data_IF_178152967661
#
_entry.id   IF_178152967661
#
_cell.length_a   1.000
_cell.length_b   1.000
_cell.length_c   1.000
_cell.angle_alpha   90.00
_cell.angle_beta   90.00
_cell.angle_gamma   90.00
#
_symmetry.space_group_name_H-M   'P 1'
#
loop_
_entity.id
_entity.type
_entity.pdbx_description
1 polymer ?
#
# COMPACT_ATOMS: atom_id res chain seq x y z
N UNK A 1 -15.13 -11.77 6.83
CA UNK A 1 -14.35 -12.33 8.80
C UNK A 1 -15.36 -12.29 10.02
N UNK A 2 -15.01 -13.27 10.45
CA UNK A 2 -15.87 -13.62 11.66
C UNK A 2 -15.20 -13.50 12.49
N UNK A 3 -15.83 -13.33 14.14
CA UNK A 3 -15.22 -13.45 15.23
C UNK A 3 -15.66 -14.45 16.23
N UNK A 4 -15.48 -15.92 16.26
CA UNK A 4 -15.96 -17.11 16.89
C UNK A 4 -16.16 -17.17 18.27
N UNK A 5 -15.39 -16.12 18.91
CA UNK A 5 -15.01 -15.87 20.43
C UNK A 5 -16.31 -14.66 21.00
N UNK A 6 -16.40 -15.00 22.64
CA UNK A 6 -17.17 -13.68 23.19
C UNK A 6 -17.10 -12.89 23.64
N UNK A 7 -15.39 -12.21 23.12
CA UNK A 7 -14.76 -11.07 23.43
C UNK A 7 -14.76 -10.33 22.17
N UNK A 8 -14.56 -8.99 22.46
CA UNK A 8 -14.39 -8.56 21.54
C UNK A 8 -13.15 -8.43 20.49
N UNK A 9 -12.35 -8.20 19.51
CA UNK A 9 -11.30 -8.70 19.18
C UNK A 9 -10.58 -7.36 18.66
N UNK A 10 -9.36 -6.46 18.72
CA UNK A 10 -8.31 -5.71 17.59
C UNK A 10 -8.20 -6.47 16.63
N UNK A 11 -8.74 -6.21 15.09
CA UNK A 11 -8.30 -6.68 13.78
C UNK A 11 -7.51 -6.03 12.86
N UNK A 12 -6.12 -6.51 12.70
CA UNK A 12 -5.16 -5.83 11.46
C UNK A 12 -5.96 -7.10 10.07
N UNK A 13 -6.41 -6.46 9.16
CA UNK A 13 -7.02 -6.65 8.01
C UNK A 13 -6.39 -6.21 6.74
N UNK A 14 -5.32 -7.01 5.88
CA UNK A 14 -5.23 -6.49 4.34
C UNK A 14 -4.83 -7.23 3.65
N UNK A 15 -5.45 -6.80 2.28
CA UNK A 15 -4.75 -7.26 0.89
C UNK A 15 -3.81 -6.91 0.63
N UNK A 16 -2.54 -7.82 0.52
CA UNK A 16 -1.12 -7.52 0.87
C UNK A 16 -1.10 -7.65 -1.18
N UNK A 17 -1.52 -7.11 -1.88
CA UNK A 17 -1.31 -7.42 -3.36
C UNK A 17 0.21 -6.92 -3.86
N UNK A 18 0.98 -7.55 -4.39
CA UNK A 18 2.42 -8.00 -4.33
C UNK A 18 2.63 -7.81 -6.01
N UNK A 19 3.75 -7.18 -6.72
CA UNK A 19 3.70 -6.65 -7.84
C UNK A 19 5.45 -7.55 -8.03
N UNK A 20 5.68 -8.22 -9.12
CA UNK A 20 7.13 -8.77 -9.35
C UNK A 20 7.37 -8.65 -10.75
N UNK A 21 8.96 -8.50 -11.31
CA UNK A 21 8.78 -9.02 -12.82
C UNK A 21 7.96 -10.01 -12.91
N UNK A 22 7.51 -10.04 -14.35
CA UNK A 22 8.11 -9.43 -15.37
C UNK A 22 7.20 -8.36 -15.23
N UNK A 23 5.65 -8.02 -14.78
CA UNK A 23 4.93 -6.88 -15.02
C UNK A 23 6.31 -5.51 -13.83
N UNK A 24 6.32 -5.68 -13.30
CA UNK A 24 7.05 -4.70 -12.58
C UNK A 24 8.55 -4.80 -13.05
N UNK A 25 8.54 -3.72 -13.73
CA UNK A 25 10.13 -2.48 -14.22
C UNK A 25 10.21 -1.78 -13.27
N UNK A 26 10.91 -1.72 -12.39
CA UNK A 26 11.72 -0.60 -11.42
C UNK A 26 12.00 1.00 -12.20
N UNK A 27 12.01 1.02 -13.54
CA UNK A 27 12.55 2.47 -14.41
C UNK A 27 11.13 2.61 -15.24
N UNK A 28 10.14 1.98 -15.38
CA UNK A 28 9.36 1.90 -16.21
C UNK A 28 7.69 1.52 -16.20
N UNK A 29 7.72 0.78 -14.71
CA UNK A 29 6.53 0.83 -14.05
C UNK A 29 5.66 2.18 -13.25
N UNK A 30 4.52 2.39 -13.91
CA UNK A 30 3.69 3.30 -13.09
C UNK A 30 2.64 3.45 -12.22
N UNK A 31 2.62 4.25 -11.25
CA UNK A 31 1.01 3.85 -10.45
C UNK A 31 0.69 5.10 -10.05
N UNK A 32 -0.79 5.00 -10.06
CA UNK A 32 -1.65 6.24 -9.56
C UNK A 32 -2.56 5.23 -8.27
N UNK A 33 -2.68 6.46 -7.20
CA UNK A 33 -3.30 6.05 -5.98
C UNK A 33 -4.46 7.12 -5.49
N UNK A 34 -5.83 6.66 -5.05
CA UNK A 34 -6.53 7.87 -4.37
C UNK A 34 -6.33 8.33 -2.90
N UNK A 35 -4.96 8.41 -2.84
CA UNK A 35 -4.40 8.73 -1.31
C UNK A 35 -4.14 10.50 -1.43
N UNK A 36 -3.67 10.71 0.10
CA UNK A 36 -3.52 12.35 0.40
C UNK A 36 -2.76 12.25 1.09
N UNK A 37 -2.80 12.11 2.57
CA UNK A 37 -1.83 12.35 3.52
C UNK A 37 -0.99 10.90 3.59
N UNK A 38 0.03 11.04 3.86
CA UNK A 38 1.53 9.66 4.12
C UNK A 38 1.99 10.38 5.19
N UNK A 39 2.85 8.87 5.65
CA UNK A 39 3.74 9.15 6.79
C UNK A 39 5.14 7.82 6.43
N UNK A 40 6.46 8.10 5.86
CA UNK A 40 7.64 7.21 5.76
C UNK A 40 7.62 6.34 7.09
N UNK A 41 7.72 4.84 7.06
CA UNK A 41 7.13 4.45 8.00
C UNK A 41 8.80 4.45 9.00
N UNK A 42 9.23 4.06 10.32
CA UNK A 42 10.51 4.15 11.29
C UNK A 42 11.14 3.30 10.80
N UNK A 43 10.46 2.39 10.60
CA UNK A 43 10.87 0.98 10.29
C UNK A 43 11.26 0.14 9.36
N UNK A 44 12.38 -0.32 8.24
CA UNK A 44 12.29 -0.25 7.02
C UNK A 44 12.69 -1.84 7.32
N UNK A 45 12.25 -2.57 6.30
CA UNK A 45 12.13 -4.25 6.29
C UNK A 45 13.42 -4.53 5.59
N UNK A 46 13.83 -3.67 5.07
CA UNK A 46 15.39 -3.57 4.15
C UNK A 46 16.48 -3.49 4.75
N UNK A 47 17.22 -3.16 3.95
CA UNK A 47 18.78 -2.24 4.37
C UNK A 47 18.86 -0.98 3.52
N UNK A 48 17.97 -0.70 2.68
CA UNK A 48 18.75 0.35 1.78
C UNK A 48 17.45 1.34 1.54
N UNK A 49 17.02 1.51 2.68
CA UNK A 49 15.78 2.81 3.10
C UNK A 49 16.03 4.08 2.74
N UNK A 50 15.52 4.44 1.59
CA UNK A 50 16.55 5.61 1.02
C UNK A 50 15.47 6.89 1.19
N UNK A 51 14.18 7.02 1.71
CA UNK A 51 13.03 7.91 2.40
C UNK A 51 13.31 7.91 3.92
N UNK A 52 13.19 9.12 4.35
CA UNK A 52 13.60 9.90 5.56
C UNK A 52 12.52 9.05 6.73
N UNK A 53 13.20 8.36 7.56
CA UNK A 53 11.96 7.67 8.53
C UNK A 53 11.37 8.57 9.05
N UNK A 54 9.90 8.43 9.44
CA UNK A 54 8.69 8.87 10.68
C UNK A 54 8.69 10.52 9.94
N UNK A 55 8.86 10.84 8.58
CA UNK A 55 8.36 12.09 7.78
C UNK A 55 6.72 11.78 7.67
N UNK A 56 6.15 12.72 7.70
CA UNK A 56 4.46 12.73 7.07
C UNK A 56 4.91 13.51 5.44
N UNK A 57 3.72 13.32 4.71
CA UNK A 57 4.07 14.11 3.42
C UNK A 57 3.10 13.93 2.51
N UNK A 58 2.76 15.09 1.23
CA UNK A 58 1.50 14.86 0.89
C UNK A 58 1.72 13.94 -0.30
N UNK A 59 0.85 12.88 -0.76
CA UNK A 59 0.95 12.06 -1.57
C UNK A 59 1.00 12.55 -2.92
N UNK A 60 1.95 12.56 -3.86
CA UNK A 60 2.65 11.35 -4.33
C UNK A 60 4.63 11.88 -3.88
N UNK A 61 5.05 12.71 -3.06
CA UNK A 61 5.92 13.40 -3.25
C UNK A 61 6.62 13.05 -1.42
N UNK A 62 7.43 12.12 -1.87
CA UNK A 62 8.28 11.65 -0.40
C UNK A 62 9.74 11.95 -0.10
N UNK A 63 9.52 12.74 1.33
CA UNK A 63 11.41 13.22 1.61
C UNK A 63 12.48 12.50 1.40
N UNK A 64 13.58 12.56 1.01
CA UNK A 64 15.05 11.07 0.82
C UNK A 64 15.59 11.77 2.05
N UNK A 65 16.06 10.93 2.17
CA UNK A 65 17.15 10.49 3.28
C UNK A 65 18.34 11.72 3.00
N UNK A 66 18.76 11.63 1.04
CA UNK A 66 19.81 12.87 1.13
C UNK A 66 19.10 14.33 0.72
N UNK A 67 18.25 14.38 1.26
CA UNK A 67 17.86 15.92 1.47
C UNK A 67 16.74 16.49 0.33
N UNK A 68 16.74 15.28 -1.01
CA UNK A 68 16.01 15.28 -1.60
C UNK A 68 14.26 14.75 -1.92
N UNK A 69 13.98 14.52 -2.92
CA UNK A 69 12.37 14.38 -3.10
C UNK A 69 12.29 12.90 -4.02
N UNK A 70 11.04 11.81 -3.70
CA UNK A 70 10.85 11.09 -4.63
C UNK A 70 9.63 10.94 -4.57
N UNK A 71 9.13 10.65 -6.24
CA UNK A 71 8.03 10.87 -6.72
C UNK A 71 7.45 8.85 -6.63
N UNK A 72 6.27 8.70 -5.53
CA UNK A 72 5.92 7.76 -5.29
C UNK A 72 4.84 6.57 -6.23
N UNK A 73 4.70 7.55 -7.36
CA UNK A 73 4.51 7.07 -8.12
C UNK A 73 5.01 6.13 -9.27
N UNK A 74 6.43 5.79 -9.01
CA UNK A 74 7.58 5.15 -9.81
C UNK A 74 7.65 4.60 -8.36
N UNK A 75 8.56 3.20 -8.79
CA UNK A 75 9.84 2.51 -7.56
C UNK A 75 11.46 3.60 -7.90
N UNK A 76 11.75 3.24 -6.74
CA UNK A 76 12.92 3.64 -6.73
C UNK A 76 13.76 3.17 -7.87
N UNK A 77 14.45 3.73 -9.07
CA UNK A 77 14.93 2.65 -10.05
C UNK A 77 16.48 2.30 -9.73
N UNK A 78 17.37 2.42 -9.08
CA UNK A 78 18.23 1.99 -8.53
C UNK A 78 18.50 1.45 -7.85
N UNK A 79 18.73 -0.21 -8.04
CA UNK A 79 19.50 -1.38 -6.91
C UNK A 79 20.22 -1.06 -5.99
N UNK A 80 20.80 -0.95 -5.11
CA UNK A 80 19.80 -1.88 -4.06
C UNK A 80 18.27 -0.42 -3.13
N UNK A 81 17.69 -0.95 -3.01
CA UNK A 81 16.35 0.22 -2.51
C UNK A 81 15.16 -0.75 -1.63
N UNK A 82 15.20 0.09 -0.59
CA UNK A 82 13.68 -0.29 0.31
C UNK A 82 12.84 0.44 0.66
N UNK A 83 11.72 0.57 1.19
CA UNK A 83 10.96 1.36 1.66
C UNK A 83 9.74 1.10 1.98
N UNK A 84 9.15 1.43 3.23
CA UNK A 84 7.92 1.21 3.26
C UNK A 84 6.60 2.73 4.11
N UNK A 85 5.71 3.06 3.03
CA UNK A 85 5.08 4.46 3.38
C UNK A 85 3.28 4.12 3.42
N UNK A 86 2.88 4.44 4.78
CA UNK A 86 1.57 4.64 4.52
C UNK A 86 0.87 5.99 4.14
N UNK A 87 -0.08 5.50 3.37
CA UNK A 87 -1.10 6.82 2.68
C UNK A 87 -2.56 6.36 3.25
N UNK A 88 -3.14 7.69 3.76
CA UNK A 88 -4.23 7.60 3.69
C UNK A 88 -5.04 8.56 2.76
N UNK A 89 -6.25 7.21 1.94
CA UNK A 89 -7.06 7.25 1.27
C UNK A 89 -7.74 8.93 1.26
N UNK A 90 -7.97 9.29 0.13
CA UNK A 90 -9.35 10.88 0.22
C UNK A 90 -10.35 10.37 0.54
N UNK A 91 -10.89 10.93 1.54
CA UNK A 91 -11.46 11.38 2.27
C UNK A 91 -13.01 11.65 1.65
N UNK A 92 -12.66 12.04 0.75
CA UNK A 92 -13.61 13.03 -0.39
C UNK A 92 -14.59 12.02 -1.16
N UNK A 93 -13.70 10.79 -1.28
CA UNK A 93 -14.31 9.46 -2.29
C UNK A 93 -14.67 8.53 -1.10
N UNK A 94 -16.11 7.49 -1.48
CA UNK A 94 -16.76 6.53 -1.27
C UNK A 94 -15.95 5.22 -1.30
N UNK A 95 -14.81 5.46 -2.51
CA UNK A 95 -13.94 4.52 -3.40
C UNK A 95 -12.57 5.02 -3.04
N UNK A 96 -11.85 3.75 -2.55
CA UNK A 96 -10.38 3.90 -2.96
C UNK A 96 -9.67 3.03 -4.02
N UNK A 97 -8.68 3.54 -4.33
CA UNK A 97 -8.29 2.72 -5.43
C UNK A 97 -6.83 2.69 -5.59
N UNK A 98 -5.93 2.15 -6.39
CA UNK A 98 -5.19 2.11 -7.11
C UNK A 98 -4.82 1.11 -8.28
N UNK A 99 -3.97 1.56 -9.18
CA UNK A 99 -3.79 1.22 -11.04
C UNK A 99 -2.36 1.46 -10.76
N UNK A 100 -1.93 0.51 -11.18
CA UNK A 100 -0.68 -0.18 -11.93
C UNK A 100 -0.18 0.13 -13.61
N UNK A 101 0.23 0.27 -14.25
CA UNK A 101 0.56 0.34 -15.78
C UNK A 101 1.78 -0.07 -15.87
N UNK A 102 2.10 -0.73 -16.91
CA UNK A 102 3.37 -1.16 -17.17
C UNK A 102 3.32 -1.27 -19.07
N UNK A 103 4.32 -0.06 -19.87
CA UNK A 103 4.08 0.18 -20.98
C UNK A 103 4.43 -1.14 -21.86
N UNK A 104 5.86 -1.77 -21.10
CA UNK A 104 5.99 -3.00 -21.62
C UNK A 104 4.87 -4.15 -22.32
N UNK A 105 3.99 -3.93 -21.70
CA UNK A 105 2.78 -4.73 -22.08
C UNK A 105 1.75 -4.68 -22.20
N UNK A 106 1.76 -3.00 -22.86
CA UNK A 106 0.02 -1.88 -22.73
C UNK A 106 -1.02 -2.50 -21.72
N UNK A 107 -0.73 -2.58 -20.64
CA UNK A 107 -1.75 -3.13 -19.65
C UNK A 107 -1.69 -2.37 -18.31
N UNK A 108 -2.88 -2.07 -17.76
CA UNK A 108 -3.06 -1.37 -16.32
C UNK A 108 -4.08 -2.40 -16.24
N UNK A 109 -3.49 -2.37 -14.77
CA UNK A 109 -4.78 -3.18 -13.51
C UNK A 109 -4.74 -2.62 -12.35
N UNK A 110 -5.54 -2.72 -11.21
CA UNK A 110 -5.55 -2.33 -10.05
C UNK A 110 -7.20 -3.09 -9.08
N UNK A 111 -6.72 -2.41 -8.49
CA UNK A 111 -8.10 -2.73 -7.14
C UNK A 111 -8.57 -1.09 -6.87
N UNK A 112 -10.00 -1.93 -6.96
CA UNK A 112 -11.22 -0.56 -5.95
C UNK A 112 -11.48 -1.61 -4.89
N UNK A 113 -12.00 -0.31 -3.91
CA UNK A 113 -12.64 -0.84 -2.72
C UNK A 113 -13.40 0.32 -1.48
N UNK A 114 -13.89 0.04 -0.88
CA UNK A 114 -14.83 0.80 -0.18
C UNK A 114 -13.94 1.52 1.23
N UNK A 115 -13.93 3.13 0.81
CA UNK A 115 -12.60 3.65 1.70
C UNK A 115 -13.17 3.06 3.29
N UNK A 116 -14.29 2.87 3.92
CA UNK A 116 -14.54 2.67 4.82
C UNK A 116 -14.20 1.26 5.25
N UNK A 117 -13.71 0.27 4.22
CA UNK A 117 -13.39 -0.76 5.07
C UNK A 117 -12.07 -0.77 4.86
N UNK A 118 -10.95 -0.30 4.73
CA UNK A 118 -9.78 -0.33 4.21
C UNK A 118 -9.48 1.40 3.61
N UNK A 119 -9.24 1.88 5.24
CA UNK A 119 -8.87 3.73 4.92
C UNK A 119 -7.03 3.40 4.59
N UNK A 120 -6.37 2.25 4.85
CA UNK A 120 -4.83 2.51 4.66
C UNK A 120 -4.45 2.39 3.06
N UNK A 121 -3.36 2.49 2.95
CA UNK A 121 -2.84 1.97 1.44
C UNK A 121 -1.71 1.80 2.24
N UNK A 122 -0.68 0.79 2.29
CA UNK A 122 0.71 0.40 2.43
C UNK A 122 1.21 0.18 1.22
N UNK A 123 2.73 1.19 1.15
CA UNK A 123 3.45 0.53 0.15
C UNK A 123 5.04 0.51 0.36
N UNK A 124 5.08 -0.89 -0.01
CA UNK A 124 6.00 -1.34 0.13
C UNK A 124 7.39 -1.63 -1.11
N UNK A 125 8.61 -1.34 -0.72
CA UNK A 125 9.70 -1.66 -2.03
C UNK A 125 10.48 -2.43 -1.27
N UNK A 126 10.88 -3.34 -2.36
CA UNK A 126 11.89 -4.05 -2.52
C UNK A 126 12.69 -3.81 -4.33
N UNK A 127 13.71 -3.24 -4.02
CA UNK A 127 14.62 -3.81 -5.22
C UNK A 127 15.80 -4.02 -4.74
N UNK A 128 16.12 -5.15 -4.59
CA UNK A 128 17.74 -6.12 -4.22
C UNK A 128 18.12 -5.48 -3.09
N UNK A 129 17.57 -5.67 -2.10
CA UNK A 129 17.75 -4.68 -1.02
C UNK A 129 18.31 -5.91 0.17
N UNK A 130 17.17 -6.84 0.06
CA UNK A 130 17.19 -8.23 1.22
C UNK A 130 18.43 -8.78 0.94
N UNK A 131 19.14 -9.62 1.54
CA UNK A 131 20.41 -10.62 1.86
C UNK A 131 20.08 -12.09 1.87
N UNK A 132 19.42 -11.81 2.68
CA UNK A 132 18.76 -13.52 3.84
C UNK A 132 18.03 -14.25 2.85
N UNK A 133 18.74 -15.37 2.63
CA UNK A 133 17.28 -16.23 2.13
C UNK A 133 16.14 -16.16 2.25
N UNK A 134 15.35 -16.10 2.00
CA UNK A 134 15.25 -16.66 0.28
C UNK A 134 15.43 -15.35 -0.90
N UNK A 135 15.87 -14.45 -0.33
CA UNK A 135 15.75 -12.69 -0.92
C UNK A 135 17.33 -12.80 -1.64
N UNK A 136 18.50 -13.48 -1.36
CA UNK A 136 19.83 -13.91 -1.88
C UNK A 136 19.87 -12.03 -2.58
N UNK A 137 19.48 -10.78 -2.53
CA UNK A 137 19.81 -9.71 -2.84
C UNK A 137 19.56 -9.56 -4.56
N UNK A 138 18.34 -10.42 -4.74
CA UNK A 138 17.71 -10.50 -6.16
C UNK A 138 16.43 -10.34 -6.64
N UNK A 139 15.53 -10.23 -5.52
CA UNK A 139 14.21 -9.93 -5.32
C UNK A 139 13.67 -8.66 -5.52
N UNK A 140 13.43 -8.29 -7.06
CA UNK A 140 12.52 -6.82 -7.04
C UNK A 140 11.01 -6.85 -6.93
N UNK A 141 10.46 -6.43 -6.03
CA UNK A 141 8.66 -6.70 -5.88
C UNK A 141 8.04 -5.22 -5.13
N UNK A 142 7.24 -4.44 -5.66
CA UNK A 142 6.43 -3.69 -4.46
C UNK A 142 4.76 -4.33 -4.33
N UNK A 143 4.74 -3.67 -3.13
CA UNK A 143 3.38 -4.05 -2.53
C UNK A 143 2.40 -3.16 -2.59
N UNK A 144 0.87 -3.40 -3.13
CA UNK A 144 0.42 -1.87 -2.89
C UNK A 144 -0.79 -2.60 -2.25
N UNK A 145 -0.72 -2.60 -0.60
CA UNK A 145 -1.38 -3.03 0.48
C UNK A 145 -2.13 -2.41 0.69
N UNK A 146 -3.83 -2.37 0.59
CA UNK A 146 -4.79 -1.75 0.71
C UNK A 146 -5.60 -2.82 2.22
N UNK A 147 -5.59 -1.70 3.43
CA UNK A 147 -6.08 -2.44 4.46
C UNK A 147 -6.66 -1.45 6.13
N UNK A 148 -7.07 -2.47 7.03
CA UNK A 148 -7.48 -1.34 8.27
C UNK A 148 -5.91 -1.18 9.08
N UNK A 149 -4.69 -1.22 8.68
CA UNK A 149 -3.75 -0.82 9.23
C UNK A 149 -2.86 -0.32 8.25
N UNK A 150 -1.90 0.96 9.33
CA UNK A 150 -1.30 1.77 8.11
C UNK A 150 0.26 1.06 8.13
N UNK A 151 0.89 0.04 8.90
CA UNK A 151 2.25 -0.80 9.06
C UNK A 151 1.76 -2.17 9.40
N UNK A 152 2.73 -3.22 8.96
CA UNK A 152 2.88 -4.54 8.99
C UNK A 152 3.64 -4.26 10.69
N UNK A 153 2.83 -3.91 11.72
CA UNK A 153 3.50 -3.85 12.80
C UNK A 153 2.70 -5.27 14.05
N UNK A 154 3.27 -5.56 14.93
CA UNK A 154 1.99 -6.24 15.96
C UNK A 154 0.94 -5.64 16.21
N UNK A 155 0.53 -6.89 16.49
CA UNK A 155 -0.77 -6.52 17.19
C UNK A 155 -1.40 -5.51 18.26
N UNK A 156 0.13 -5.68 19.05
CA UNK A 156 0.47 -4.68 20.58
C UNK A 156 -0.07 -3.20 20.06
N UNK A 157 1.53 -3.10 19.22
CA UNK A 157 1.99 -1.80 18.25
C UNK A 157 0.92 -0.95 17.60
N UNK A 158 -0.04 -2.10 16.75
CA UNK A 158 -0.97 -1.54 16.55
C UNK A 158 -2.24 -1.02 17.53
N UNK A 159 -2.56 -1.60 18.47
CA UNK A 159 -3.67 -1.18 19.23
C UNK A 159 -3.31 0.19 19.80
N UNK A 160 -1.46 0.36 20.71
CA UNK A 160 -0.99 1.50 21.16
C UNK A 160 -0.88 2.14 20.12
N UNK A 161 -0.22 2.63 19.15
CA UNK A 161 -0.60 3.24 18.01
C UNK A 161 -2.16 4.19 17.98
N UNK A 162 -3.11 3.44 17.69
CA UNK A 162 -4.58 3.36 18.00
C UNK A 162 -4.79 4.23 16.30
N UNK A 163 -4.50 5.29 16.44
CA UNK A 163 -4.77 6.57 15.37
C UNK A 163 -3.94 6.34 14.55
N UNK A 164 -3.59 7.20 13.39
CA UNK A 164 -2.43 7.79 12.86
C UNK A 164 -3.60 9.16 11.45
N UNK A 165 -2.60 9.95 11.85
CA UNK A 165 -3.02 11.10 10.21
C UNK A 165 -4.73 10.91 10.54
N UNK A 166 -5.18 11.14 11.79
CA UNK A 166 -6.50 11.38 12.29
C UNK A 166 -7.92 9.61 11.67
N UNK A 167 -7.49 9.16 11.33
CA UNK A 167 -7.85 7.82 10.84
C UNK A 167 -7.19 6.41 11.73
N UNK A 168 -8.11 5.69 12.18
CA UNK A 168 -8.40 4.32 12.80
C UNK A 168 -7.29 3.28 12.39
N UNK A 169 -6.09 2.98 13.14
CA UNK A 169 -4.92 2.44 12.72
C UNK A 169 -5.02 0.71 12.99
N UNK A 170 -6.51 0.21 13.44
CA UNK A 170 -7.32 -0.98 13.41
C UNK A 170 -8.98 -1.13 13.20
N UNK A 171 -9.39 -1.92 13.13
CA UNK A 171 -10.95 -2.62 14.01
C UNK A 171 -11.01 -3.53 14.67
N UNK A 172 -12.35 -3.05 15.60
CA UNK A 172 -12.67 -3.49 16.62
C UNK A 172 -13.97 -4.78 15.37
N UNK A 173 -13.27 -6.15 15.87
CA UNK A 173 -14.59 -7.03 15.66
C UNK A 173 -15.31 -7.60 16.64
N UNK A 174 -16.64 -7.23 16.68
CA UNK A 174 -17.49 -7.45 17.87
C UNK A 174 -17.33 -9.03 18.63
N UNK A 175 -17.54 -9.34 19.70
CA UNK A 175 -18.10 -10.66 19.70
C UNK A 175 -19.41 -11.62 19.06
N UNK A 176 -18.75 -12.87 18.39
CA UNK A 176 -19.54 -13.54 17.64
C UNK A 176 -20.23 -12.69 16.47
N UNK A 177 -19.21 -11.39 16.37
CA UNK A 177 -19.77 -10.17 15.39
C UNK A 177 -18.93 -11.06 13.53
N UNK A 178 -19.46 -10.35 12.46
CA UNK A 178 -18.40 -10.69 11.58
C UNK A 178 -18.36 -9.17 10.88
N UNK A 179 -17.59 -9.07 10.34
CA UNK A 179 -17.16 -7.95 9.22
C UNK A 179 -17.08 -8.63 7.85
N UNK A 180 -17.87 -8.18 6.24
CA UNK A 180 -17.34 -8.12 5.43
C UNK A 180 -16.94 -7.03 4.79
N UNK A 181 -16.21 -7.05 3.67
CA UNK A 181 -15.05 -6.25 2.69
C UNK A 181 -15.35 -6.79 1.43
N UNK A 182 -15.41 -5.81 0.22
CA UNK A 182 -15.96 -5.52 -0.86
C UNK A 182 -14.87 -5.15 -1.40
N UNK A 183 -14.18 -5.62 -2.58
CA UNK A 183 -13.14 -5.23 -3.78
C UNK A 183 -13.11 -5.39 -5.06
N UNK A 184 -12.89 -5.07 -5.75
CA UNK A 184 -12.69 -4.99 -7.72
C UNK A 184 -11.35 -5.23 -8.04
N UNK A 185 -11.06 -6.01 -9.07
CA UNK A 185 -9.92 -5.81 -9.55
C UNK A 185 -10.52 -5.92 -10.91
N UNK A 186 -9.70 -4.56 -11.54
CA UNK A 186 -10.08 -3.77 -12.82
C UNK A 186 -8.76 -3.97 -13.42
N UNK A 187 -8.73 -4.11 -15.42
CA UNK A 187 -7.74 -4.11 -15.83
C UNK A 187 -7.89 -3.78 -17.58
N UNK A 188 -7.00 -2.95 -18.28
CA UNK A 188 -7.36 -2.71 -19.50
C UNK A 188 -6.41 -2.52 -20.21
N UNK A 189 -6.19 -2.95 -21.68
CA UNK A 189 -5.18 -2.75 -22.40
C UNK A 189 -5.74 -1.41 -23.15
N UNK A 190 -3.90 -0.78 -22.70
CA UNK A 190 -3.99 1.10 -23.19
C UNK A 190 -2.42 1.25 -23.15
N UNK A 191 -2.59 2.23 -23.93
CA UNK A 191 -1.20 3.13 -24.04
C UNK A 191 -0.53 4.04 -23.08
N UNK A 192 -1.41 4.78 -22.31
CA UNK A 192 -1.02 5.38 -21.53
C UNK A 192 -1.73 5.24 -20.03
N UNK A 193 -0.73 5.25 -18.26
CA UNK A 193 -1.62 5.33 -17.76
C UNK A 193 -2.85 5.87 -17.45
N UNK A 194 -4.06 4.89 -16.81
CA UNK A 194 -5.15 5.36 -16.62
C UNK A 194 -5.24 6.53 -15.11
N UNK A 195 -5.52 7.38 -15.00
CA UNK A 195 -5.44 8.04 -13.74
C UNK A 195 -6.68 7.64 -12.70
N UNK A 196 -7.67 6.68 -13.24
CA UNK A 196 -8.52 5.88 -12.37
C UNK A 196 -8.89 4.18 -12.90
N UNK A 197 -9.60 3.35 -12.02
CA UNK A 197 -10.53 2.47 -12.91
C UNK A 197 -11.79 2.82 -13.09
N UNK A 198 -12.02 1.68 -13.71
CA UNK A 198 -13.69 1.65 -14.01
C UNK A 198 -13.90 0.60 -12.98
N UNK A 199 -15.02 0.56 -12.18
CA UNK A 199 -15.39 -0.45 -11.48
C UNK A 199 -17.35 -1.07 -12.21
N UNK A 200 -17.58 -1.89 -11.31
CA UNK A 200 -19.05 -1.87 -11.59
C UNK A 200 -19.58 -1.18 -10.77
N UNK A 201 -20.74 -0.60 -10.96
CA UNK A 201 -22.04 0.34 -10.23
C UNK A 201 -23.16 -1.01 -9.90
N UNK A 202 -22.61 -1.41 -9.03
CA UNK A 202 -23.57 -2.55 -7.93
C UNK A 202 -25.07 -1.23 -8.03
N UNK A 203 -26.00 -2.03 -8.33
CA UNK A 203 -27.37 -1.42 -8.11
C UNK A 203 -27.89 -1.46 -7.08
#
# INVERSE_FOLDING_TARGET
MANLSAMDRPLAWTQHVTLSPPFLDPATTQFRASMTRSVVSQADPGFNAYLTPGKEFSWPIAPRRDGGESDLRQMHKTAPASGYTAHLADARRDHAYFVAFTPRFRQAFGYVWKRADFPWLGIWEENCSRQASPWDGKTVTRGMEFGVSPFPETRREMVDRNRLLDAAAYKWISSRGRLDAEYWISSQVTDVIPESLTWPKVS
#
